data_IF_963269846886
#
_entry.id   IF_963269846886
#
_cell.length_a   1.000
_cell.length_b   1.000
_cell.length_c   1.000
_cell.angle_alpha   90.00
_cell.angle_beta   90.00
_cell.angle_gamma   90.00
#
_symmetry.space_group_name_H-M   'P 1'
#
loop_
_entity.id
_entity.type
_entity.pdbx_description
1 polymer ?
#
# COMPACT_ATOMS: atom_id res chain seq x y z
N UNK A 1 22.88 4.01 7.11
CA UNK A 1 22.17 4.18 8.63
C UNK A 1 20.37 4.60 8.30
N UNK A 2 19.77 3.07 8.84
CA UNK A 2 18.42 2.93 8.24
C UNK A 2 17.56 2.19 9.10
N UNK A 3 18.61 1.38 10.10
CA UNK A 3 18.11 0.72 11.38
C UNK A 3 16.98 1.20 12.56
N UNK A 4 16.99 2.48 12.34
CA UNK A 4 15.98 3.25 13.28
C UNK A 4 14.43 3.10 12.69
N UNK A 5 14.14 3.04 11.43
CA UNK A 5 12.92 3.33 10.69
C UNK A 5 12.30 1.90 11.24
N UNK A 6 12.93 0.64 10.70
CA UNK A 6 12.76 -0.43 11.28
C UNK A 6 12.40 -1.11 12.35
N UNK A 7 13.12 -0.24 13.52
CA UNK A 7 12.54 -0.65 14.66
C UNK A 7 11.18 -0.04 14.84
N UNK A 8 10.78 1.13 14.95
CA UNK A 8 9.72 1.88 15.03
C UNK A 8 8.62 1.03 14.67
N UNK A 9 9.07 0.66 13.41
CA UNK A 9 7.83 -0.45 12.70
C UNK A 9 7.30 -1.52 13.26
N UNK A 10 8.48 -2.29 14.33
CA UNK A 10 8.09 -3.85 14.83
C UNK A 10 6.40 -3.71 15.53
N UNK A 11 5.89 -2.36 16.30
CA UNK A 11 5.12 -2.20 17.01
C UNK A 11 3.82 -1.69 16.80
N UNK A 12 4.40 -1.11 15.70
CA UNK A 12 2.84 -0.51 14.61
C UNK A 12 2.62 -1.93 13.98
N UNK A 13 3.46 -2.83 13.56
CA UNK A 13 3.59 -3.79 12.38
C UNK A 13 2.52 -4.89 13.78
N UNK A 14 2.67 -5.17 14.39
CA UNK A 14 1.69 -5.56 15.52
C UNK A 14 0.41 -5.21 15.68
N UNK A 15 -0.12 -3.86 15.59
CA UNK A 15 -1.08 -3.41 14.99
C UNK A 15 -2.30 -3.52 14.23
N UNK A 16 -1.73 -3.86 12.67
CA UNK A 16 -1.63 -4.06 11.94
C UNK A 16 -2.47 -5.33 11.60
N UNK A 17 -3.84 -5.13 10.99
CA UNK A 17 -5.18 -6.14 10.99
C UNK A 17 -4.54 -6.57 9.86
N UNK A 18 -3.78 -7.73 9.10
CA UNK A 18 -3.28 -8.46 8.03
C UNK A 18 -4.34 -9.39 7.73
N UNK A 19 -5.31 -9.91 6.36
CA UNK A 19 -6.76 -10.87 5.91
C UNK A 19 -5.14 -12.49 6.36
N UNK A 20 -5.78 -13.02 6.40
CA UNK A 20 -5.45 -14.25 6.64
C UNK A 20 -5.24 -15.00 5.31
N UNK A 21 -4.08 -15.54 5.16
CA UNK A 21 -3.90 -16.00 3.94
C UNK A 21 -4.34 -17.21 3.64
N UNK A 22 -4.69 -18.23 4.54
CA UNK A 22 -5.67 -19.37 3.89
C UNK A 22 -7.02 -19.13 3.92
N UNK A 23 -7.29 -17.98 3.77
CA UNK A 23 -8.98 -17.72 3.46
C UNK A 23 -9.06 -17.50 1.79
N UNK A 24 -7.64 -17.40 1.44
CA UNK A 24 -7.48 -17.06 0.02
C UNK A 24 -7.33 -18.39 -0.86
N UNK A 25 -8.02 -18.70 -2.10
CA UNK A 25 -8.16 -19.49 -3.26
C UNK A 25 -6.93 -19.80 -4.23
N UNK A 26 -6.11 -20.61 -4.39
CA UNK A 26 -4.96 -20.72 -5.00
C UNK A 26 -4.85 -19.89 -5.83
N UNK A 27 -6.02 -20.01 -7.21
CA UNK A 27 -6.27 -18.80 -8.14
C UNK A 27 -6.40 -17.14 -7.38
N UNK A 28 -6.47 -16.82 -6.31
CA UNK A 28 -6.87 -15.58 -5.59
C UNK A 28 -5.49 -15.45 -5.27
N UNK A 29 -4.40 -16.58 -4.88
CA UNK A 29 -2.85 -16.36 -4.08
C UNK A 29 -2.25 -15.88 -5.49
N UNK A 30 -2.46 -16.75 -6.74
CA UNK A 30 -1.78 -16.75 -8.02
C UNK A 30 -1.60 -15.25 -8.43
N UNK A 31 -2.93 -14.24 -8.36
CA UNK A 31 -3.51 -13.26 -8.90
C UNK A 31 -2.71 -12.18 -7.98
N UNK A 32 -2.45 -12.26 -6.77
CA UNK A 32 -1.64 -11.67 -6.14
C UNK A 32 -0.10 -11.88 -6.19
N UNK A 33 0.16 -12.88 -6.06
CA UNK A 33 1.61 -12.71 -6.12
C UNK A 33 2.58 -12.47 -7.40
N UNK A 34 1.41 -13.00 -8.74
CA UNK A 34 1.76 -12.10 -9.92
C UNK A 34 1.57 -10.26 -9.89
N UNK A 35 0.66 -10.06 -9.42
CA UNK A 35 0.59 -8.29 -9.51
C UNK A 35 1.66 -7.73 -8.60
N UNK A 36 2.14 -8.25 -7.33
CA UNK A 36 3.11 -7.91 -6.84
C UNK A 36 4.32 -8.33 -7.59
N UNK A 37 4.65 -9.12 -7.96
CA UNK A 37 5.44 -9.54 -8.73
C UNK A 37 6.27 -8.36 -10.04
N UNK A 38 4.96 -7.88 -10.13
CA UNK A 38 5.23 -6.85 -11.65
C UNK A 38 5.73 -5.14 -11.01
N UNK A 39 4.83 -5.32 -10.08
CA UNK A 39 5.61 -4.39 -9.11
C UNK A 39 6.75 -4.18 -8.40
N UNK A 40 7.37 -5.27 -7.92
CA UNK A 40 8.84 -5.59 -7.40
C UNK A 40 9.40 -5.16 -8.58
N UNK A 41 9.38 -5.61 -9.78
CA UNK A 41 10.57 -5.43 -10.77
C UNK A 41 10.96 -3.74 -11.00
N UNK A 42 10.27 -2.97 -10.78
CA UNK A 42 10.66 -1.66 -11.17
C UNK A 42 11.05 -0.84 -10.39
N UNK A 43 11.82 0.25 -10.52
CA UNK A 43 12.23 0.71 -9.45
C UNK A 43 11.13 1.68 -8.67
N UNK A 44 11.15 1.72 -7.24
CA UNK A 44 10.32 2.93 -6.84
C UNK A 44 10.36 4.47 -7.34
N UNK A 45 9.32 4.82 -7.18
CA UNK A 45 9.25 6.25 -7.80
C UNK A 45 9.11 7.36 -6.34
N UNK A 46 8.69 8.71 -6.39
CA UNK A 46 8.61 9.38 -5.57
C UNK A 46 7.28 9.02 -5.38
N UNK A 47 7.00 8.98 -3.74
CA UNK A 47 5.53 8.71 -3.22
C UNK A 47 4.46 9.24 -4.43
N UNK A 48 4.38 10.19 -5.00
CA UNK A 48 3.16 11.05 -5.26
C UNK A 48 2.96 10.52 -6.85
N UNK A 49 4.02 10.01 -7.53
CA UNK A 49 4.25 9.37 -9.00
C UNK A 49 3.70 8.08 -8.81
N UNK A 50 4.29 7.12 -7.71
CA UNK A 50 3.87 5.71 -7.56
C UNK A 50 2.36 5.68 -7.33
N UNK A 51 1.75 7.02 -6.27
CA UNK A 51 0.13 6.39 -5.83
C UNK A 51 -0.50 6.47 -7.15
N UNK A 52 0.07 6.42 -8.61
CA UNK A 52 -0.71 6.80 -9.38
C UNK A 52 -0.50 5.82 -10.52
N UNK A 53 0.54 4.89 -10.22
CA UNK A 53 1.17 3.93 -11.25
C UNK A 53 0.59 2.90 -11.48
N UNK A 54 -0.03 2.26 -12.68
CA UNK A 54 -1.23 1.42 -13.49
C UNK A 54 -1.04 -0.20 -12.24
N UNK A 55 0.20 -0.23 -12.42
CA UNK A 55 0.48 -1.61 -11.76
C UNK A 55 -0.13 -1.87 -10.12
N UNK A 56 0.81 -0.79 -9.44
CA UNK A 56 0.32 -0.18 -7.50
C UNK A 56 -1.25 0.03 -7.81
N UNK A 57 -2.42 0.52 -8.81
CA UNK A 57 -3.32 0.95 -8.35
C UNK A 57 -4.15 -1.06 -8.93
N UNK A 58 -3.52 -1.37 -9.72
CA UNK A 58 -3.89 -2.78 -9.66
C UNK A 58 -4.04 -3.96 -8.76
N UNK A 59 -2.79 -4.17 -7.79
CA UNK A 59 -2.43 -4.61 -6.94
C UNK A 59 -3.27 -4.13 -5.61
N UNK A 60 -3.54 -3.00 -5.75
CA UNK A 60 -4.25 -1.97 -4.74
C UNK A 60 -6.10 -2.41 -4.76
N UNK A 61 -6.77 -2.38 -6.08
CA UNK A 61 -7.62 -2.97 -6.52
C UNK A 61 -8.12 -4.23 -6.13
N UNK A 62 -6.91 -5.42 -6.55
CA UNK A 62 -7.19 -6.69 -6.05
C UNK A 62 -7.42 -7.07 -4.59
N UNK A 63 -6.69 -6.06 -3.82
CA UNK A 63 -6.45 -6.44 -2.11
C UNK A 63 -7.64 -5.94 -1.89
N UNK A 64 -8.02 -4.74 -2.16
CA UNK A 64 -10.14 -4.34 -1.85
C UNK A 64 -10.94 -5.03 -2.15
N UNK A 65 -10.83 -5.59 -3.69
CA UNK A 65 -11.69 -6.58 -3.97
C UNK A 65 -12.16 -8.03 -2.92
N UNK A 66 -10.39 -8.86 -2.60
CA UNK A 66 -10.25 -9.61 -1.58
C UNK A 66 -10.98 -9.30 -0.39
N UNK A 67 -10.89 -7.99 -0.08
CA UNK A 67 -11.33 -7.37 1.40
C UNK A 67 -12.66 -7.00 1.48
N UNK A 68 -13.76 -7.53 0.56
CA UNK A 68 -14.74 -6.87 0.24
C UNK A 68 -15.70 -5.50 -0.18
N UNK A 69 -14.30 -4.79 -0.40
CA UNK A 69 -14.47 -2.81 -0.17
C UNK A 69 -15.50 -3.02 -1.49
N UNK A 70 -16.22 -1.74 -0.93
CA UNK A 70 -17.25 -1.07 -2.04
C UNK A 70 -16.23 -0.07 -2.90
N UNK A 71 -16.73 0.52 -3.94
CA UNK A 71 -16.26 1.24 -4.98
C UNK A 71 -15.98 2.71 -4.47
N UNK A 72 -16.62 3.12 -3.20
CA UNK A 72 -16.63 4.50 -2.69
C UNK A 72 -15.97 4.58 -1.49
N UNK A 73 -15.22 3.23 -0.73
CA UNK A 73 -14.23 2.94 0.35
C UNK A 73 -12.99 2.83 -0.48
N UNK A 74 -12.69 2.31 -1.58
CA UNK A 74 -11.78 2.11 -2.44
C UNK A 74 -11.16 4.00 -2.44
N UNK A 75 -11.95 4.53 -3.04
CA UNK A 75 -11.88 5.80 -2.94
C UNK A 75 -11.64 6.27 -1.95
N UNK A 76 -11.97 6.48 -1.00
CA UNK A 76 -12.34 7.32 0.11
C UNK A 76 -10.07 6.65 0.71
N UNK A 77 -10.51 5.31 0.73
CA UNK A 77 -8.67 5.05 1.34
C UNK A 77 -8.01 5.48 0.31
N UNK A 78 -7.35 5.44 -1.20
CA UNK A 78 -6.56 5.81 -1.95
C UNK A 78 -7.07 8.00 -2.02
N UNK A 79 -7.46 8.10 -1.55
CA UNK A 79 -7.67 9.68 -1.44
C UNK A 79 -7.40 10.01 0.40
N UNK A 80 -7.67 9.31 1.26
CA UNK A 80 -7.14 9.41 2.05
C UNK A 80 -5.70 9.16 2.51
N UNK A 81 -4.77 8.23 1.86
CA UNK A 81 -3.12 7.82 1.74
C UNK A 81 -2.84 9.31 1.11
N UNK A 82 -3.35 9.25 -0.01
CA UNK A 82 -3.14 10.90 -0.23
C UNK A 82 -2.55 12.04 0.03
N UNK A 83 -3.78 12.42 1.47
CA UNK A 83 -4.19 13.76 1.87
C UNK A 83 -2.59 13.38 3.22
N UNK A 84 -2.50 12.25 3.83
CA UNK A 84 -1.51 11.84 4.32
C UNK A 84 -0.04 12.23 3.83
N UNK A 85 0.02 11.16 2.64
CA UNK A 85 1.44 11.43 2.36
C UNK A 85 1.81 12.94 1.93
N UNK A 86 0.81 13.61 1.03
CA UNK A 86 0.73 15.11 1.31
C UNK A 86 0.83 15.97 2.60
N UNK A 87 0.25 15.47 3.49
CA UNK A 87 0.25 16.20 4.89
C UNK A 87 1.88 16.23 4.97
N UNK A 88 2.45 14.70 5.16
CA UNK A 88 3.56 14.41 5.79
C UNK A 88 4.92 15.46 5.18
N UNK A 89 4.91 15.39 3.36
CA UNK A 89 5.33 15.94 2.87
C UNK A 89 5.51 17.11 3.36
N UNK A 90 4.61 18.27 3.57
CA UNK A 90 4.57 20.37 3.82
C UNK A 90 4.88 19.95 5.26
N UNK A 91 4.98 18.99 5.80
CA UNK A 91 5.28 19.32 7.45
C UNK A 91 6.90 18.83 7.14
N UNK A 92 8.05 17.99 6.75
CA UNK A 92 9.20 18.19 6.14
C UNK A 92 9.36 19.03 5.77
N UNK A 93 8.86 19.71 5.18
CA UNK A 93 9.16 21.32 3.81
C UNK A 93 9.57 22.33 4.99
N UNK A 94 8.45 22.43 5.92
CA UNK A 94 8.57 23.38 6.81
C UNK A 94 9.18 23.89 7.99
N UNK A 95 9.86 22.42 8.12
CA UNK A 95 11.16 21.87 9.55
C UNK A 95 12.62 22.52 8.77
N UNK A 96 12.47 22.72 7.40
CA UNK A 96 14.09 23.59 7.19
C UNK A 96 13.85 24.93 6.54
#
# INVERSE_FOLDING_TARGET
>A
FGAGVLWLAAYELAALRLPDPRSFSPAQTEELAHLFTQLAQRPCLDIEEELNQADRLALDTAVFRLMHFSPDEETAVRDGLRERVQTRRRRAAKSK
#
